data_IF_943189453874
#
_entry.id   IF_943189453874
#
_cell.length_a   1.000
_cell.length_b   1.000
_cell.length_c   1.000
_cell.angle_alpha   90.00
_cell.angle_beta   90.00
_cell.angle_gamma   90.00
#
_symmetry.space_group_name_H-M   'P 1'
#
loop_
_entity.id
_entity.type
_entity.pdbx_description
1 polymer ?
#
# COMPACT_ATOMS: atom_id res chain seq x y z
N UNK A 1 -1.60 -16.44 -22.53
CA UNK A 1 -1.41 -16.58 -21.33
C UNK A 1 -1.73 -14.98 -20.80
N UNK A 2 -2.76 -15.47 -19.58
CA UNK A 2 -3.25 -13.98 -19.57
C UNK A 2 -2.10 -13.36 -18.55
N UNK A 3 -1.89 -11.77 -18.87
CA UNK A 3 -0.64 -10.82 -18.53
C UNK A 3 -1.28 -11.00 -16.90
N UNK A 4 -0.96 -11.33 -16.26
CA UNK A 4 -1.25 -10.95 -14.20
C UNK A 4 -1.64 -9.11 -14.43
N UNK A 5 -2.48 -9.10 -13.94
CA UNK A 5 -3.46 -7.84 -13.87
C UNK A 5 -2.85 -7.23 -13.10
N UNK A 6 -1.64 -7.75 -11.83
CA UNK A 6 -1.84 -7.06 -10.11
C UNK A 6 -0.12 -7.22 -10.09
N UNK A 7 0.19 -6.43 -9.70
CA UNK A 7 1.46 -6.35 -8.72
C UNK A 7 1.07 -7.21 -7.40
N UNK A 8 1.96 -7.68 -6.88
CA UNK A 8 1.81 -8.15 -5.78
C UNK A 8 2.52 -7.27 -4.45
N UNK A 9 1.89 -6.39 -3.74
CA UNK A 9 3.17 -6.15 -2.46
C UNK A 9 2.36 -6.85 -1.29
N UNK A 10 3.55 -7.56 -0.85
CA UNK A 10 3.19 -7.89 0.83
C UNK A 10 3.39 -6.81 1.73
N UNK A 11 2.42 -6.75 2.96
CA UNK A 11 2.77 -6.08 4.30
C UNK A 11 2.88 -6.58 5.12
N UNK A 12 4.00 -6.50 5.66
CA UNK A 12 4.42 -7.38 7.23
C UNK A 12 4.34 -6.15 8.30
N UNK A 13 3.39 -6.57 9.20
CA UNK A 13 3.05 -5.60 10.42
C UNK A 13 4.35 -5.95 11.66
N UNK A 14 4.72 -5.14 12.31
CA UNK A 14 5.31 -5.30 13.64
C UNK A 14 4.81 -4.13 14.20
N UNK A 15 3.87 -5.11 15.14
CA UNK A 15 3.15 -4.37 16.21
C UNK A 15 4.26 -3.55 17.38
N UNK A 16 4.47 -4.31 17.85
CA UNK A 16 5.24 -4.35 18.78
C UNK A 16 6.52 -2.79 18.79
N UNK A 17 7.01 -2.88 17.29
CA UNK A 17 7.97 -1.61 17.10
C UNK A 17 7.27 -1.09 16.24
N UNK A 18 5.69 -0.73 16.24
CA UNK A 18 4.60 0.07 15.42
C UNK A 18 5.15 0.70 13.78
N UNK A 19 6.08 -0.59 13.37
CA UNK A 19 6.83 -0.36 11.50
C UNK A 19 5.69 -1.56 11.14
N UNK A 20 5.28 -0.97 9.62
CA UNK A 20 5.12 -1.63 8.63
C UNK A 20 5.93 -1.62 7.62
N UNK A 21 5.77 -2.63 6.68
CA UNK A 21 6.99 -2.58 5.90
C UNK A 21 6.61 -3.66 4.40
N UNK A 22 6.91 -3.02 4.02
CA UNK A 22 5.85 -3.43 2.35
C UNK A 22 7.19 -3.74 1.30
N UNK A 23 7.28 -5.25 0.54
CA UNK A 23 7.89 -6.23 -0.13
C UNK A 23 7.56 -6.28 -1.54
N UNK A 24 7.65 -5.92 -3.22
CA UNK A 24 8.39 -4.81 -2.84
C UNK A 24 7.82 -3.74 -2.33
N UNK A 25 8.39 -2.74 -2.28
CA UNK A 25 7.95 -1.18 -2.25
C UNK A 25 7.54 -0.52 -3.32
N UNK A 26 6.19 -0.22 -2.85
CA UNK A 26 4.89 0.18 -3.43
C UNK A 26 5.45 1.55 -5.00
N UNK A 27 6.20 2.19 -4.83
CA UNK A 27 6.43 2.99 -5.54
C UNK A 27 7.32 2.63 -6.92
N UNK A 28 7.63 0.99 -6.78
CA UNK A 28 8.80 0.29 -7.52
C UNK A 28 7.85 -0.59 -8.42
N UNK A 29 6.81 -0.59 -7.66
CA UNK A 29 5.86 -2.06 -8.64
C UNK A 29 5.76 -1.54 -10.21
N UNK A 30 5.40 -0.16 -10.57
CA UNK A 30 5.13 0.29 -11.22
C UNK A 30 5.77 0.60 -12.68
N UNK A 31 7.41 0.75 -12.84
CA UNK A 31 8.46 0.88 -13.67
C UNK A 31 8.41 -0.27 -14.51
N UNK A 32 8.19 -1.66 -13.70
CA UNK A 32 9.10 -2.51 -14.53
C UNK A 32 7.91 -3.52 -15.20
N UNK A 33 7.48 -3.06 -16.28
CA UNK A 33 6.50 -3.09 -16.88
C UNK A 33 5.15 -3.52 -16.20
N UNK A 34 4.71 -3.05 -15.50
CA UNK A 34 4.35 -3.37 -14.03
C UNK A 34 2.62 -3.75 -14.34
N UNK A 35 1.82 -4.11 -14.23
CA UNK A 35 0.23 -4.77 -14.08
C UNK A 35 -0.27 -3.14 -13.29
N UNK A 36 -1.21 -2.82 -13.86
CA UNK A 36 -2.13 -1.37 -13.49
C UNK A 36 -2.81 -0.99 -12.09
N UNK A 37 -2.82 -2.24 -11.43
CA UNK A 37 -3.41 -2.55 -10.20
C UNK A 37 -2.35 -3.17 -9.32
N UNK A 38 -2.38 -2.76 -7.70
CA UNK A 38 -1.70 -3.62 -6.72
C UNK A 38 -2.74 -4.69 -5.90
N UNK A 39 -2.25 -5.70 -5.61
CA UNK A 39 -2.81 -6.48 -4.90
C UNK A 39 -1.98 -6.34 -3.34
N UNK A 40 -2.42 -5.97 -2.28
CA UNK A 40 -2.03 -5.82 -1.16
C UNK A 40 -1.75 -7.01 -0.68
N UNK A 41 -1.42 -8.09 0.41
CA UNK A 41 -1.23 -9.07 0.78
C UNK A 41 -1.00 -9.19 2.37
N UNK A 42 -1.29 -9.52 3.14
CA UNK A 42 -1.36 -9.45 4.71
C UNK A 42 -0.87 -10.74 5.77
N UNK A 43 0.23 -11.55 4.46
CA UNK A 43 0.66 -13.04 5.14
C UNK A 43 1.59 -12.70 6.59
N UNK A 44 0.27 -13.74 7.61
CA UNK A 44 0.98 -13.43 8.45
C UNK A 44 0.57 -12.30 9.27
N UNK A 45 -0.63 -11.30 8.87
CA UNK A 45 -0.68 -10.10 10.07
C UNK A 45 -0.67 -10.82 11.05
N UNK A 46 -0.55 -9.54 12.60
CA UNK A 46 -0.64 -9.79 13.96
C UNK A 46 -2.13 -10.26 14.40
N UNK A 47 -2.76 -10.40 14.95
CA UNK A 47 -3.76 -11.18 15.87
C UNK A 47 -4.46 -10.27 16.09
N UNK A 48 -3.63 -8.26 16.78
CA UNK A 48 -4.16 -7.58 17.26
C UNK A 48 -4.75 -6.50 16.03
N UNK A 49 -3.93 -6.80 14.85
CA UNK A 49 -4.49 -5.76 13.47
C UNK A 49 -6.26 -6.21 12.94
N UNK A 50 -6.88 -5.79 13.11
CA UNK A 50 -8.27 -5.89 12.44
C UNK A 50 -9.18 -5.34 11.58
N UNK A 51 -8.09 -3.91 11.11
CA UNK A 51 -8.25 -3.52 9.65
C UNK A 51 -6.70 -2.78 9.37
N UNK A 52 -6.60 -2.50 7.66
CA UNK A 52 -6.10 -2.16 7.27
C UNK A 52 -6.57 -0.76 6.49
N UNK A 53 -5.72 -0.19 6.18
CA UNK A 53 -6.13 1.28 5.38
C UNK A 53 -4.82 1.85 4.54
N UNK A 54 -5.16 1.75 3.01
CA UNK A 54 -4.24 2.23 2.16
C UNK A 54 -4.04 3.39 1.66
N UNK A 55 -3.79 4.44 1.66
CA UNK A 55 -3.63 5.74 1.09
C UNK A 55 -2.26 6.30 0.32
N UNK A 56 -2.72 6.77 -0.70
CA UNK A 56 -2.12 7.40 -1.94
C UNK A 56 -2.04 8.81 -2.45
N UNK A 57 -1.03 9.38 -2.05
CA UNK A 57 -0.81 11.20 -2.23
C UNK A 57 -0.15 11.26 -3.59
N UNK A 58 -0.21 12.03 -4.70
CA UNK A 58 0.70 12.56 -5.79
C UNK A 58 1.27 13.92 -5.22
N UNK A 59 2.32 13.76 -4.61
CA UNK A 59 3.87 15.25 -4.28
C UNK A 59 3.57 16.18 -5.33
N UNK A 60 2.82 16.64 -6.15
CA UNK A 60 2.93 17.71 -7.50
C UNK A 60 2.48 18.94 -7.29
N UNK A 61 3.01 19.55 -5.86
CA UNK A 61 2.78 21.05 -6.29
C UNK A 61 1.68 21.60 -5.29
N UNK A 62 1.58 23.00 -5.49
CA UNK A 62 0.65 23.70 -3.89
C UNK A 62 -0.89 23.29 -4.00
N UNK A 63 -1.64 22.84 -4.96
CA UNK A 63 -2.57 22.73 -5.50
C UNK A 63 -3.20 21.77 -4.95
N UNK A 64 -2.75 20.35 -5.51
CA UNK A 64 -2.65 19.31 -4.76
C UNK A 64 -2.70 18.80 -3.22
N UNK A 65 -1.74 19.57 -2.88
CA UNK A 65 -1.29 19.79 -1.05
C UNK A 65 -3.37 19.09 -0.63
N UNK A 66 -3.34 18.08 -0.09
CA UNK A 66 -4.42 17.46 1.25
C UNK A 66 -5.56 16.70 0.79
N UNK A 67 -5.71 15.79 -0.44
CA UNK A 67 -6.12 14.85 -0.66
C UNK A 67 -5.00 13.94 -1.84
N UNK A 68 -5.49 12.01 -0.90
CA UNK A 68 -5.04 10.97 -1.51
C UNK A 68 -5.70 11.04 -3.06
N UNK A 69 -5.22 10.60 -4.28
CA UNK A 69 -5.34 10.37 -5.32
C UNK A 69 -6.20 8.81 -5.22
N UNK A 70 -6.10 7.94 -4.23
CA UNK A 70 -6.52 6.33 -3.57
C UNK A 70 -6.70 6.70 -2.34
N UNK A 71 -8.17 6.24 -1.88
CA UNK A 71 -8.56 5.94 -0.75
C UNK A 71 -8.92 4.79 -0.67
N UNK A 72 -7.98 3.15 -0.28
CA UNK A 72 -8.41 2.38 -0.17
C UNK A 72 -8.91 1.67 0.96
N UNK A 73 -9.38 1.45 1.58
CA UNK A 73 -9.86 0.50 3.05
C UNK A 73 -9.94 -1.00 2.83
N UNK A 74 -9.24 -1.84 3.45
CA UNK A 74 -9.49 -3.19 3.98
C UNK A 74 -10.56 -3.85 5.15
N UNK A 75 -11.24 -4.17 5.26
CA UNK A 75 -11.68 -4.19 7.04
C UNK A 75 -11.90 -6.10 6.95
N UNK A 76 -11.20 -6.41 7.85
CA UNK A 76 -11.65 -7.61 8.27
C UNK A 76 -12.72 -7.82 9.42
N UNK A 77 -13.35 -8.77 8.65
CA UNK A 77 -14.63 -8.90 10.11
C UNK A 77 -13.86 -10.09 11.25
N UNK A 78 -14.66 -9.65 12.32
CA UNK A 78 -13.85 -9.35 13.34
C UNK A 78 -13.88 -10.85 14.53
N UNK A 79 -14.67 -12.02 13.75
CA UNK A 79 -15.21 -13.20 14.62
C UNK A 79 -13.95 -14.66 13.90
N UNK A 80 -13.43 -14.39 13.39
CA UNK A 80 -12.70 -16.20 13.14
C UNK A 80 -11.11 -15.85 12.12
N UNK A 81 -10.05 -15.36 13.38
CA UNK A 81 -9.10 -15.36 12.27
C UNK A 81 -8.36 -14.98 11.60
N UNK A 82 -9.61 -14.35 11.19
CA UNK A 82 -9.44 -14.04 9.51
C UNK A 82 -8.41 -13.23 9.09
N UNK A 83 -7.84 -14.08 8.42
CA UNK A 83 -6.35 -13.78 7.68
C UNK A 83 -7.46 -12.10 6.62
N UNK A 84 -7.10 -11.38 7.10
CA UNK A 84 -7.51 -9.86 6.09
C UNK A 84 -6.81 -10.16 4.66
N UNK A 85 -8.44 -9.93 3.70
CA UNK A 85 -8.44 -10.38 2.34
C UNK A 85 -7.60 -9.37 1.86
N UNK A 86 -7.36 -9.70 0.44
CA UNK A 86 -6.38 -9.13 -0.31
C UNK A 86 -6.82 -7.56 -0.97
N UNK A 87 -6.17 -6.59 -0.59
CA UNK A 87 -7.03 -5.13 -1.21
C UNK A 87 -6.73 -4.97 -2.15
N UNK A 88 -7.27 -5.06 -3.09
CA UNK A 88 -7.19 -4.42 -4.43
C UNK A 88 -6.81 -3.05 -4.90
N UNK A 89 -6.17 -2.05 -5.19
CA UNK A 89 -5.96 -0.56 -5.46
C UNK A 89 -5.90 -0.68 -6.76
N UNK A 90 -6.68 0.24 -7.30
CA UNK A 90 -6.66 0.60 -8.98
C UNK A 90 -6.10 1.60 -9.56
N UNK A 91 -5.29 1.54 -10.62
CA UNK A 91 -4.76 3.02 -11.16
C UNK A 91 -3.91 3.69 -10.42
N UNK A 92 -3.07 2.75 -10.28
CA UNK A 92 -1.73 3.74 -9.76
C UNK A 92 -1.37 4.01 -11.05
N UNK A 93 -0.78 5.55 -10.73
CA UNK A 93 -0.35 6.46 -11.87
C UNK A 93 0.97 6.40 -12.47
N UNK A 94 0.51 6.81 -14.02
CA UNK A 94 2.06 6.42 -15.14
C UNK A 94 2.75 7.47 -14.97
N UNK A 95 3.19 8.13 -13.76
CA UNK A 95 3.34 9.70 -13.88
C UNK A 95 5.31 9.41 -12.97
N UNK A 96 6.05 10.39 -13.31
CA UNK A 96 7.11 10.19 -12.68
C UNK A 96 6.51 11.28 -11.83
N UNK A 97 7.61 11.40 -10.37
CA UNK A 97 7.51 12.47 -9.57
C UNK A 97 7.53 11.68 -7.98
N UNK A 98 7.37 12.80 -6.94
CA UNK A 98 7.27 12.29 -5.73
C UNK A 98 5.85 11.51 -5.27
N UNK A 99 6.02 10.45 -4.79
CA UNK A 99 4.76 10.18 -3.92
C UNK A 99 4.89 9.80 -2.91
N UNK A 100 3.48 10.11 -2.24
CA UNK A 100 3.68 9.40 -0.78
C UNK A 100 2.44 8.23 -0.42
N UNK A 101 2.55 7.54 0.11
CA UNK A 101 1.38 6.31 0.49
C UNK A 101 1.82 5.87 1.79
N UNK A 102 0.97 5.62 2.74
CA UNK A 102 0.37 5.24 3.93
C UNK A 102 -0.53 4.39 3.81
N UNK A 103 0.14 3.02 5.01
CA UNK A 103 -0.37 2.22 5.25
C UNK A 103 -0.54 2.12 6.48
N UNK A 104 -2.01 1.89 7.13
CA UNK A 104 -2.31 1.94 8.36
C UNK A 104 -3.15 0.74 8.51
N UNK A 105 -2.67 0.14 10.20
CA UNK A 105 -3.07 -1.30 11.03
C UNK A 105 -3.81 -0.30 11.82
N UNK A 106 -4.94 -1.51 12.07
CA UNK A 106 -5.79 -0.44 13.44
C UNK A 106 -6.06 -2.16 14.25
N UNK A 107 -6.57 -1.63 15.17
CA UNK A 107 -6.90 -2.86 15.86
C UNK A 107 -8.76 -2.44 16.18
N UNK A 108 -9.36 -3.38 16.65
CA UNK A 108 -10.94 -3.74 16.55
C UNK A 108 -11.42 -2.29 17.04
N UNK A 109 -10.99 -1.93 18.23
CA UNK A 109 -11.94 -0.48 18.43
C UNK A 109 -11.06 1.03 17.36
N UNK A 110 -10.30 0.39 16.37
CA UNK A 110 -9.95 1.60 15.47
C UNK A 110 -8.70 2.57 15.95
N UNK A 111 -8.54 1.99 17.26
CA UNK A 111 -6.41 2.56 17.56
C UNK A 111 -6.04 1.74 16.73
N UNK A 112 -4.86 3.18 15.99
CA UNK A 112 -3.54 2.73 15.63
C UNK A 112 -2.66 1.99 16.06
N UNK A 113 -2.44 0.98 15.53
CA UNK A 113 -1.25 0.13 15.89
C UNK A 113 -0.26 0.17 15.31
N UNK A 114 0.11 0.53 14.00
CA UNK A 114 1.39 0.63 13.30
C UNK A 114 0.82 1.68 12.02
N UNK A 115 1.78 2.02 11.70
CA UNK A 115 1.83 3.19 10.45
C UNK A 115 3.27 3.03 9.10
N UNK A 116 3.39 2.52 8.05
CA UNK A 116 3.78 2.80 7.18
C UNK A 116 3.60 4.64 6.63
N UNK A 117 4.62 5.39 6.43
CA UNK A 117 4.33 6.82 5.60
C UNK A 117 5.51 6.80 4.95
N UNK A 118 6.09 5.76 4.23
CA UNK A 118 7.12 6.91 2.97
C UNK A 118 6.62 7.48 2.02
N UNK A 119 7.58 8.11 2.11
CA UNK A 119 7.45 9.54 0.80
C UNK A 119 8.48 8.18 -0.33
N UNK A 120 8.45 8.05 -1.19
CA UNK A 120 9.56 7.25 -2.40
C UNK A 120 9.06 7.87 -3.43
N UNK A 121 10.12 8.07 -4.05
CA UNK A 121 10.81 8.71 -5.37
C UNK A 121 10.30 7.38 -5.85
N UNK A 122 9.55 7.99 -7.21
CA UNK A 122 9.62 7.26 -8.31
C UNK A 122 10.05 7.89 -9.42
N UNK A 123 11.10 7.71 -9.66
CA UNK A 123 12.40 7.76 -9.97
C UNK A 123 12.43 7.66 -11.68
N UNK A 124 13.21 8.53 -12.47
CA UNK A 124 13.01 7.94 -13.90
C UNK A 124 13.54 6.19 -14.17
N UNK A 125 12.93 5.46 -15.17
CA UNK A 125 13.26 4.52 -15.12
C UNK A 125 14.61 4.44 -15.76
N UNK A 126 15.78 3.66 -15.00
CA UNK A 126 17.30 3.47 -15.41
C UNK A 126 17.18 3.20 -16.80
N UNK A 127 17.52 4.28 -17.55
CA UNK A 127 17.75 4.11 -19.35
C UNK A 127 18.77 3.42 -19.24
N UNK A 128 18.36 1.62 -19.20
CA UNK A 128 19.64 0.37 -19.66
C UNK A 128 19.85 0.34 -20.59
N UNK A 129 21.28 -0.48 -21.08
CA UNK A 129 21.98 -0.24 -22.32
C UNK A 129 21.43 0.09 -23.17
#
# INVERSE_FOLDING_TARGET
MEKQRYATVKVTVDVKNRRITCDPDPVKCYWVAGPENIRWTFPGLPPEVDAVTIEWERNAGSKYKNKPMFYAQGVAPSTSNSHLGDIVTAQNVKEKGKFKYAVFCFDRAGNLLAQADPEGDNDDIPIGP
#
